data_IF_359940262912
#
_entry.id   IF_359940262912
#
_cell.length_a   1.000
_cell.length_b   1.000
_cell.length_c   1.000
_cell.angle_alpha   90.00
_cell.angle_beta   90.00
_cell.angle_gamma   90.00
#
_symmetry.space_group_name_H-M   'P 1'
#
loop_
_entity.id
_entity.type
_entity.pdbx_description
1 polymer ?
#
# COMPACT_ATOMS: atom_id res chain seq x y z
N UNK A 1 30.28 24.11 -23.28
CA UNK A 1 29.93 22.65 -22.72
C UNK A 1 29.02 22.93 -22.21
N UNK A 2 27.86 21.86 -22.58
CA UNK A 2 26.61 21.71 -22.32
C UNK A 2 26.87 20.66 -21.40
N UNK A 3 26.24 21.30 -19.51
CA UNK A 3 26.20 20.44 -18.89
C UNK A 3 25.11 19.27 -18.29
N UNK A 4 25.94 18.12 -19.07
CA UNK A 4 24.95 16.74 -18.52
C UNK A 4 24.40 16.67 -17.39
N UNK A 5 23.14 17.07 -17.12
CA UNK A 5 22.63 16.29 -15.59
C UNK A 5 22.07 14.47 -15.66
N UNK A 6 22.78 14.07 -15.05
CA UNK A 6 22.52 12.78 -14.82
C UNK A 6 21.23 12.76 -14.05
N UNK A 7 20.36 12.41 -13.74
CA UNK A 7 18.86 12.44 -13.34
C UNK A 7 18.89 11.49 -12.12
N UNK A 8 19.60 10.28 -12.59
CA UNK A 8 19.61 9.04 -11.16
C UNK A 8 20.62 10.23 -10.11
N UNK A 9 21.71 10.83 -10.51
CA UNK A 9 22.68 11.36 -9.29
C UNK A 9 21.74 12.42 -8.94
N UNK A 10 21.11 13.44 -9.92
CA UNK A 10 20.09 14.00 -8.97
C UNK A 10 19.01 13.38 -8.06
N UNK A 11 18.15 12.70 -8.65
CA UNK A 11 17.33 11.62 -7.96
C UNK A 11 17.99 11.33 -6.44
N UNK A 12 18.94 10.76 -6.36
CA UNK A 12 19.77 10.32 -5.43
C UNK A 12 20.03 10.97 -4.18
N UNK A 13 20.19 12.61 -4.98
CA UNK A 13 20.86 13.31 -3.59
C UNK A 13 19.55 13.84 -3.05
N UNK A 14 18.34 13.53 -3.91
CA UNK A 14 16.94 14.20 -3.62
C UNK A 14 16.85 12.81 -2.06
N UNK A 15 16.96 11.81 -2.51
CA UNK A 15 16.57 10.74 -1.92
C UNK A 15 17.21 10.66 -0.77
N UNK A 16 18.67 11.03 -0.51
CA UNK A 16 19.39 11.25 0.71
C UNK A 16 19.07 12.59 1.63
N UNK A 17 18.30 13.83 1.20
CA UNK A 17 17.99 14.51 1.73
C UNK A 17 16.57 14.37 1.89
N UNK A 18 15.79 14.03 1.92
CA UNK A 18 14.39 13.24 2.14
C UNK A 18 14.96 12.28 3.48
N UNK A 19 15.69 11.35 3.66
CA UNK A 19 15.81 10.41 4.69
C UNK A 19 16.66 11.43 6.10
N UNK A 20 17.27 12.10 5.77
CA UNK A 20 18.13 13.10 6.36
C UNK A 20 17.11 14.28 7.54
N UNK A 21 16.05 14.60 6.24
CA UNK A 21 14.80 15.21 6.91
C UNK A 21 13.46 14.63 7.87
N UNK A 22 13.45 13.51 7.08
CA UNK A 22 12.41 12.35 7.76
C UNK A 22 13.67 11.67 9.16
N UNK A 23 14.65 11.52 9.75
CA UNK A 23 15.29 11.22 10.19
C UNK A 23 15.17 12.38 11.55
N UNK A 24 14.92 13.73 10.91
CA UNK A 24 14.85 14.62 11.93
C UNK A 24 13.54 14.84 12.40
N UNK A 25 12.11 14.58 12.04
CA UNK A 25 11.18 14.59 11.99
C UNK A 25 10.62 13.68 12.65
N UNK A 26 11.34 12.84 12.86
CA UNK A 26 10.95 10.85 12.91
C UNK A 26 11.34 11.07 15.18
N UNK A 27 12.86 11.37 15.24
CA UNK A 27 13.69 11.49 16.00
C UNK A 27 13.01 12.85 16.95
N UNK A 28 11.93 14.02 16.27
CA UNK A 28 11.51 14.86 16.96
C UNK A 28 10.35 14.40 17.88
N UNK A 29 9.95 13.34 16.94
CA UNK A 29 8.20 12.16 17.65
C UNK A 29 9.14 11.49 18.08
N UNK A 30 10.12 11.10 18.77
CA UNK A 30 10.78 10.07 19.71
C UNK A 30 10.85 8.58 18.98
N UNK A 31 10.94 8.49 17.21
CA UNK A 31 11.15 7.50 16.89
C UNK A 31 12.60 7.52 16.41
N UNK A 32 13.00 6.19 17.01
CA UNK A 32 14.51 6.20 17.03
C UNK A 32 15.15 5.28 15.66
N UNK A 33 14.17 4.74 14.74
CA UNK A 33 14.93 4.07 13.76
C UNK A 33 13.57 4.19 12.89
N UNK A 34 14.00 4.11 11.66
CA UNK A 34 13.11 4.04 10.44
C UNK A 34 13.47 2.90 9.75
N UNK A 35 12.31 1.87 9.50
CA UNK A 35 13.03 0.82 8.43
C UNK A 35 13.35 1.30 6.48
N UNK A 36 13.99 1.54 5.95
CA UNK A 36 13.58 1.88 4.68
C UNK A 36 13.27 1.28 3.90
N UNK A 37 12.92 -0.17 3.93
CA UNK A 37 12.33 -1.22 2.90
C UNK A 37 10.80 -0.34 3.08
N UNK A 38 10.06 0.39 3.93
CA UNK A 38 9.09 0.71 4.05
C UNK A 38 8.35 2.31 3.03
N UNK A 39 9.76 2.37 2.75
CA UNK A 39 9.77 4.35 2.01
C UNK A 39 10.12 3.42 0.14
N UNK A 40 10.11 2.53 0.30
CA UNK A 40 10.13 1.56 -1.52
C UNK A 40 9.20 1.50 -2.68
N UNK A 41 8.96 1.48 -3.29
CA UNK A 41 7.45 1.24 -4.35
C UNK A 41 7.59 -0.29 -4.26
N UNK A 42 8.79 -1.38 -4.09
CA UNK A 42 8.25 -3.01 -4.22
C UNK A 42 7.17 -3.71 -3.59
N UNK A 43 6.45 -3.28 -2.15
CA UNK A 43 5.44 -3.83 -2.05
C UNK A 43 4.41 -3.31 -2.68
N UNK A 44 4.44 -2.59 -3.64
CA UNK A 44 3.47 -1.78 -4.90
C UNK A 44 3.71 -2.55 -6.03
N UNK A 45 4.77 -3.10 -6.18
CA UNK A 45 5.37 -3.88 -7.55
C UNK A 45 4.91 -5.49 -7.45
N UNK A 46 4.81 -5.75 -6.07
CA UNK A 46 4.21 -7.44 -4.94
C UNK A 46 3.30 -7.03 -5.55
N UNK A 47 2.49 -6.25 -5.53
CA UNK A 47 0.74 -6.37 -5.26
C UNK A 47 -0.08 -6.34 -6.69
N UNK A 48 1.19 -5.32 -7.59
CA UNK A 48 0.90 -5.57 -9.21
C UNK A 48 1.47 -6.81 -9.82
N UNK A 49 2.34 -8.02 -9.24
CA UNK A 49 2.67 -9.07 -9.53
C UNK A 49 1.04 -10.27 -9.34
N UNK A 50 0.85 -9.49 -7.97
CA UNK A 50 -0.50 -10.63 -7.34
C UNK A 50 -1.74 -10.14 -8.49
N UNK A 51 -2.00 -8.96 -8.81
CA UNK A 51 -3.17 -9.10 -9.64
C UNK A 51 -2.46 -9.72 -10.94
N UNK A 52 -1.64 -9.90 -11.50
CA UNK A 52 -1.24 -10.37 -12.68
C UNK A 52 -1.20 -11.96 -12.48
N UNK A 53 -0.63 -12.59 -11.50
CA UNK A 53 -0.77 -13.60 -11.41
C UNK A 53 -2.22 -14.32 -11.16
N UNK A 54 -3.38 -13.72 -10.54
CA UNK A 54 -4.35 -14.10 -10.35
C UNK A 54 -5.43 -14.06 -11.76
N UNK A 55 -5.43 -13.18 -12.48
CA UNK A 55 -6.32 -13.33 -13.77
C UNK A 55 -5.58 -13.37 -14.91
N UNK A 56 -4.70 -12.25 -15.23
CA UNK A 56 -3.99 -12.22 -16.62
C UNK A 56 -2.63 -11.23 -16.67
N UNK A 57 -1.91 -11.58 -17.09
CA UNK A 57 -0.45 -10.67 -17.42
C UNK A 57 -0.69 -8.80 -17.54
N UNK A 58 -1.61 -9.21 -18.38
CA UNK A 58 -1.84 -7.59 -18.52
C UNK A 58 -3.78 -7.07 -18.64
N UNK A 59 -3.89 -6.99 -17.16
CA UNK A 59 -5.46 -6.47 -17.12
C UNK A 59 -5.63 -5.67 -17.61
N UNK A 60 -6.97 -5.52 -18.30
CA UNK A 60 -7.93 -4.48 -18.34
C UNK A 60 -8.49 -3.22 -16.93
N UNK A 61 -8.70 -2.53 -17.25
CA UNK A 61 -9.28 -1.32 -16.03
C UNK A 61 -9.99 -2.31 -14.91
N UNK A 62 -11.27 -2.93 -16.20
CA UNK A 62 -12.56 -3.89 -15.18
C UNK A 62 -11.59 -4.43 -14.78
N UNK A 63 -10.99 -5.71 -15.24
CA UNK A 63 -10.18 -6.80 -14.51
C UNK A 63 -9.36 -6.62 -13.48
N UNK A 64 -8.17 -5.64 -13.40
CA UNK A 64 -7.65 -5.02 -12.59
C UNK A 64 -8.58 -4.57 -11.17
N UNK A 65 -9.60 -3.63 -11.45
CA UNK A 65 -10.42 -3.95 -10.19
C UNK A 65 -10.98 -5.29 -9.39
N UNK A 66 -11.75 -6.08 -10.17
CA UNK A 66 -12.09 -7.28 -10.01
C UNK A 66 -10.65 -8.12 -8.84
N UNK A 67 -9.87 -8.02 -9.57
CA UNK A 67 -8.60 -8.62 -8.74
C UNK A 67 -7.84 -8.05 -7.61
N UNK A 68 -7.92 -6.77 -7.71
CA UNK A 68 -7.85 -5.93 -6.55
C UNK A 68 -8.73 -6.19 -5.10
N UNK A 69 -10.23 -6.01 -5.38
CA UNK A 69 -11.42 -6.71 -4.36
C UNK A 69 -10.84 -7.75 -4.01
N UNK A 70 -10.49 -9.14 -4.95
CA UNK A 70 -10.46 -10.47 -4.70
C UNK A 70 -9.17 -10.51 -3.41
N UNK A 71 -8.41 -9.84 -4.57
CA UNK A 71 -6.91 -9.72 -3.14
C UNK A 71 -7.05 -9.18 -2.03
N UNK A 72 -7.79 -8.12 -2.17
CA UNK A 72 -7.98 -6.94 -0.66
C UNK A 72 -9.11 -8.17 0.10
N UNK A 73 -10.09 -8.82 -0.24
CA UNK A 73 -10.94 -9.65 0.50
C UNK A 73 -9.64 -11.18 0.64
N UNK A 74 -9.26 -11.84 0.39
CA UNK A 74 -8.23 -12.81 0.56
C UNK A 74 -6.98 -12.39 1.67
N UNK A 75 -6.78 -11.29 1.72
CA UNK A 75 -5.74 -10.60 2.90
C UNK A 75 -6.72 -10.56 3.82
N UNK A 76 -8.04 -9.61 4.04
CA UNK A 76 -8.68 -9.59 5.32
C UNK A 76 -9.12 -10.98 5.38
N UNK A 77 -9.28 -11.81 5.32
CA UNK A 77 -10.09 -13.25 5.22
C UNK A 77 -9.04 -14.31 5.85
N UNK A 78 -8.16 -13.89 5.57
CA UNK A 78 -6.77 -14.67 5.90
C UNK A 78 -6.04 -15.46 6.77
N UNK A 79 -6.83 -14.10 8.11
CA UNK A 79 -6.66 -15.12 9.76
C UNK A 79 -7.69 -16.25 9.93
N UNK A 80 -8.49 -16.41 8.91
CA UNK A 80 -9.56 -17.67 9.20
C UNK A 80 -9.27 -18.77 8.21
N UNK A 81 -7.75 -18.66 7.82
CA UNK A 81 -7.31 -19.88 6.76
C UNK A 81 -6.73 -20.79 7.37
N UNK A 82 -7.42 -21.71 7.02
CA UNK A 82 -6.22 -23.31 7.68
C UNK A 82 -5.12 -22.66 7.89
N UNK A 83 -4.77 -22.99 9.20
CA UNK A 83 -3.37 -22.39 9.69
C UNK A 83 -2.70 -21.44 10.42
N UNK A 84 -4.24 -20.37 10.08
CA UNK A 84 -4.03 -18.72 10.96
C UNK A 84 -3.27 -19.03 13.22
N UNK A 85 -2.61 -18.20 12.86
CA UNK A 85 -2.34 -18.33 14.97
C UNK A 85 -3.71 -18.46 15.24
N UNK A 86 -3.73 -19.40 15.98
CA UNK A 86 -4.99 -19.79 17.42
C UNK A 86 -5.45 -18.66 18.50
N UNK A 87 -5.00 -17.19 18.24
CA UNK A 87 -5.18 -15.92 19.13
C UNK A 87 -7.01 -15.84 18.68
N UNK A 88 -7.88 -16.25 19.84
CA UNK A 88 -9.55 -15.44 19.79
C UNK A 88 -9.47 -14.06 19.01
N UNK A 89 -9.99 -13.96 17.56
CA UNK A 89 -10.18 -12.28 17.58
C UNK A 89 -11.63 -12.32 17.76
N UNK A 90 -11.37 -11.52 19.07
CA UNK A 90 -12.36 -10.99 19.75
C UNK A 90 -12.87 -9.18 18.70
N UNK A 91 -12.62 -9.33 17.58
CA UNK A 91 -13.06 -8.31 16.75
C UNK A 91 -14.37 -8.68 16.00
N UNK A 92 -15.98 -7.48 16.56
CA UNK A 92 -16.55 -8.15 15.54
C UNK A 92 -15.89 -8.04 13.97
N UNK A 93 -16.46 -9.19 13.36
CA UNK A 93 -16.11 -9.41 12.08
C UNK A 93 -15.66 -8.34 11.06
N UNK A 94 -14.15 -8.47 10.77
CA UNK A 94 -13.58 -7.95 9.51
C UNK A 94 -14.41 -7.31 8.58
N UNK A 95 -15.69 -7.41 7.81
CA UNK A 95 -16.82 -7.15 6.47
C UNK A 95 -17.20 -5.82 7.53
N UNK A 96 -17.67 -5.96 8.37
CA UNK A 96 -18.76 -4.53 9.11
C UNK A 96 -18.00 -3.50 9.19
N UNK A 97 -16.79 -3.27 9.54
CA UNK A 97 -16.28 -2.20 9.34
C UNK A 97 -15.61 -1.50 8.22
N UNK A 98 -15.69 -2.61 7.29
CA UNK A 98 -15.26 -1.88 5.72
C UNK A 98 -16.55 -1.71 4.92
N UNK A 99 -17.91 -2.06 5.26
CA UNK A 99 -18.95 -1.21 5.06
C UNK A 99 -19.07 0.05 5.28
N UNK A 100 -18.70 0.87 6.38
CA UNK A 100 -18.56 2.15 6.47
C UNK A 100 -17.74 2.90 5.64
N UNK A 101 -16.38 1.97 5.00
CA UNK A 101 -15.76 2.79 3.83
C UNK A 101 -16.40 2.81 2.70
N UNK A 102 -16.79 1.33 2.41
CA UNK A 102 -17.73 1.95 1.03
C UNK A 102 -18.78 2.46 0.82
N UNK A 103 -19.46 2.27 2.16
CA UNK A 103 -20.96 3.10 2.37
C UNK A 103 -21.42 4.66 2.57
N UNK A 104 -20.24 5.08 2.45
CA UNK A 104 -19.91 6.64 2.71
C UNK A 104 -20.57 7.29 1.86
N UNK A 105 -22.46 7.79 1.12
CA UNK A 105 -23.01 8.14 0.67
C UNK A 105 -21.87 9.79 -0.06
N UNK A 106 -21.97 9.25 -1.29
CA UNK A 106 -21.78 10.57 -1.77
C UNK A 106 -23.17 10.99 -1.90
N UNK A 107 -23.37 11.98 -1.19
CA UNK A 107 -24.20 13.08 -0.89
C UNK A 107 -23.72 13.87 -2.13
N UNK A 108 -24.04 13.86 -3.28
CA UNK A 108 -24.08 14.67 -4.39
C UNK A 108 -25.26 15.55 -4.50
N UNK A 109 -25.55 16.82 -4.22
CA UNK A 109 -26.70 17.56 -3.96
C UNK A 109 -26.54 18.11 -5.29
N UNK A 110 -27.56 17.65 -6.23
CA UNK A 110 -27.32 18.12 -8.01
C UNK A 110 -28.84 19.06 -7.51
N UNK A 111 -28.56 20.37 -7.01
CA UNK A 111 -29.32 21.73 -7.19
C UNK A 111 -29.27 22.12 -8.51
#
# INVERSE_FOLDING_TARGET
MKTVSVPTLRNWMTTIRGFQYLSKVLNAKGLKSLLPRNLNQDPLEDFFGAVRSLGCTNPTCASFIQSYKTLMLNNLVSPHSPGANYEEDLTEGTLTNYKNLFCSKHDINYT
#
